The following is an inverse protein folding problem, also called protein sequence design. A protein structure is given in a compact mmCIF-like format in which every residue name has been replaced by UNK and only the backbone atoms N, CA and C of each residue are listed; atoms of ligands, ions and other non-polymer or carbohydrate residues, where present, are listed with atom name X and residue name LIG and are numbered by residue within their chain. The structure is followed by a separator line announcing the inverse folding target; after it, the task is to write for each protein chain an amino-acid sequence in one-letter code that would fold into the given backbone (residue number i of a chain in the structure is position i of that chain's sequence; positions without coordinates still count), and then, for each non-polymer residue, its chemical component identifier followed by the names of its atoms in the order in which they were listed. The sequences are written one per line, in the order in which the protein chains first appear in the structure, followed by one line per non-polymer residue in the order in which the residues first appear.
data_IF_038032874689
#
_entry.id   IF_038032874689
#
_cell.length_a   1.000
_cell.length_b   1.000
_cell.length_c   1.000
_cell.angle_alpha   90.00
_cell.angle_beta   90.00
_cell.angle_gamma   90.00
#
_symmetry.space_group_name_H-M   'P 1'
#
loop_
_entity.id
_entity.type
_entity.pdbx_description
1 polymer ?
#
# COMPACT_ATOMS: atom_id res chain seq x y z
N UNK A 1 27.34 3.51 5.84
CA UNK A 1 26.85 3.13 4.47
C UNK A 1 25.66 3.14 3.66
N UNK A 2 25.69 2.60 2.49
CA UNK A 2 24.93 3.27 1.09
C UNK A 2 23.21 2.38 1.67
N UNK A 3 22.49 3.21 1.30
CA UNK A 3 21.29 2.38 1.45
C UNK A 3 20.54 2.11 0.21
N UNK A 4 19.87 1.57 0.02
CA UNK A 4 19.55 1.18 -1.57
C UNK A 4 18.15 0.45 -1.59
N UNK A 5 16.82 0.98 -2.26
CA UNK A 5 15.97 0.56 -2.76
C UNK A 5 15.40 -0.10 -4.11
N UNK A 6 15.10 -1.24 -3.98
CA UNK A 6 15.02 -2.09 -5.23
C UNK A 6 13.47 -2.51 -5.60
N UNK A 7 13.34 -1.92 -6.29
CA UNK A 7 11.41 -2.51 -7.11
C UNK A 7 11.57 -3.68 -7.80
N UNK A 8 10.52 -4.87 -7.80
CA UNK A 8 10.04 -5.86 -8.39
C UNK A 8 8.90 -5.90 -8.37
N UNK A 9 8.63 -5.71 -9.46
CA UNK A 9 7.26 -5.51 -9.95
C UNK A 9 6.77 -6.50 -11.08
N UNK A 10 5.55 -7.23 -10.98
CA UNK A 10 4.91 -7.82 -11.84
C UNK A 10 3.27 -7.01 -11.89
N UNK A 11 3.42 -6.60 -12.70
CA UNK A 11 1.66 -5.36 -12.90
C UNK A 11 0.57 -6.64 -12.53
N UNK A 12 -0.59 -6.02 -11.66
CA UNK A 12 -1.73 -7.38 -11.69
C UNK A 12 -1.30 -8.05 -11.00
N UNK A 13 -0.31 -8.24 -10.19
CA UNK A 13 0.29 -9.37 -9.66
C UNK A 13 0.84 -9.13 -7.87
N UNK A 14 2.12 -8.92 -7.98
CA UNK A 14 2.41 -8.66 -6.50
C UNK A 14 3.67 -7.68 -6.21
N UNK A 15 4.01 -6.60 -5.97
CA UNK A 15 5.02 -5.72 -5.65
C UNK A 15 5.99 -6.27 -4.59
N UNK A 16 6.95 -6.18 -4.93
CA UNK A 16 8.40 -6.52 -3.80
C UNK A 16 9.29 -5.09 -3.80
N UNK A 17 9.43 -5.22 -2.70
CA UNK A 17 10.47 -3.90 -2.20
C UNK A 17 11.30 -4.24 -1.80
N UNK A 18 12.68 -4.16 -1.69
CA UNK A 18 13.67 -4.85 -0.65
C UNK A 18 14.52 -3.04 -0.67
N UNK A 19 14.70 -2.88 0.99
CA UNK A 19 16.08 -2.12 1.74
C UNK A 19 16.95 -2.95 1.81
N UNK A 20 18.06 -2.12 1.33
CA UNK A 20 19.25 -2.73 1.21
C UNK A 20 20.37 -1.80 2.46
N UNK A 21 21.36 -2.08 3.26
CA UNK A 21 22.45 -1.22 3.69
C UNK A 21 23.52 -2.13 3.40
N UNK A 22 24.37 -1.50 2.71
CA UNK A 22 25.85 -1.70 2.37
C UNK A 22 25.37 -3.44 1.58
N UNK A 23 24.87 -3.64 0.80
CA UNK A 23 24.17 -4.62 -0.28
C UNK A 23 23.85 -5.95 0.81
N UNK A 24 23.52 -5.50 2.14
CA UNK A 24 22.63 -6.64 2.94
C UNK A 24 21.29 -6.14 2.89
N UNK A 25 20.46 -6.86 3.04
CA UNK A 25 18.69 -6.89 3.30
C UNK A 25 18.42 -6.37 4.60
N UNK A 26 17.94 -5.31 4.77
CA UNK A 26 17.43 -4.84 5.55
C UNK A 26 15.49 -5.71 6.39
N UNK A 27 14.87 -4.71 4.81
CA UNK A 27 13.34 -5.01 5.05
C UNK A 27 13.28 -5.40 3.83
N UNK A 28 11.98 -6.30 4.12
CA UNK A 28 11.52 -6.71 2.55
C UNK A 28 9.99 -6.42 3.35
N UNK A 29 9.43 -6.00 2.19
CA UNK A 29 7.79 -5.46 1.61
C UNK A 29 7.20 -6.29 0.88
N UNK A 30 6.31 -6.58 1.05
CA UNK A 30 5.37 -7.38 -0.18
C UNK A 30 4.21 -7.23 -0.52
N UNK A 31 3.88 -6.63 -1.45
CA UNK A 31 2.13 -6.33 -1.42
C UNK A 31 1.33 -7.08 -2.54
N UNK A 32 0.15 -7.55 -2.38
CA UNK A 32 -0.30 -8.64 -3.37
C UNK A 32 -1.79 -8.02 -3.29
N UNK A 33 -2.05 -7.91 -5.33
CA UNK A 33 -3.30 -6.98 -5.29
C UNK A 33 -4.35 -7.71 -4.71
N UNK A 34 -4.72 -8.60 -4.53
CA UNK A 34 -5.54 -9.54 -4.11
C UNK A 34 -5.85 -9.21 -2.75
N UNK A 35 -4.67 -8.40 -1.89
CA UNK A 35 -4.90 -8.34 -0.57
C UNK A 35 -4.45 -7.18 0.02
N UNK A 36 -4.77 -5.84 -1.04
CA UNK A 36 -4.63 -4.51 -1.43
C UNK A 36 -5.61 -4.01 -0.11
N UNK A 37 -5.51 -3.34 1.08
CA UNK A 37 -6.19 -2.72 2.11
C UNK A 37 -6.47 -1.32 1.54
N UNK A 38 -7.63 -1.31 2.06
CA UNK A 38 -8.46 0.23 2.02
C UNK A 38 -8.12 1.14 2.95
N UNK A 39 -7.75 0.73 4.07
CA UNK A 39 -7.26 1.56 5.31
C UNK A 39 -6.57 3.24 4.98
N UNK A 40 -6.75 3.55 5.52
CA UNK A 40 -5.68 4.72 5.38
C UNK A 40 -6.39 5.65 4.01
N UNK A 41 -6.99 4.90 3.22
CA UNK A 41 -7.44 5.47 1.83
C UNK A 41 -8.31 7.08 2.10
N UNK A 42 -7.86 8.22 1.35
CA UNK A 42 -7.86 9.46 1.11
C UNK A 42 -9.25 9.47 -0.05
N UNK A 43 -10.73 10.07 0.00
CA UNK A 43 -11.22 9.59 -1.22
C UNK A 43 -11.92 11.10 -1.06
N UNK A 44 -12.25 11.55 -2.48
CA UNK A 44 -13.18 12.65 -2.67
C UNK A 44 -14.88 11.75 -2.73
N UNK A 45 -15.34 11.60 -1.94
CA UNK A 45 -16.92 11.28 -1.83
C UNK A 45 -17.66 12.11 -2.28
N UNK A 46 -19.22 12.22 -2.82
CA UNK A 46 -20.87 12.81 -3.38
C UNK A 46 -21.36 12.15 -2.06
N UNK A 47 -21.75 13.17 -1.57
CA UNK A 47 -23.31 12.90 -0.35
C UNK A 47 -24.26 12.23 -1.12
N UNK A 48 -24.64 11.02 -0.96
CA UNK A 48 -26.06 10.58 -2.25
C UNK A 48 -27.40 10.28 -1.44
N UNK A 49 -27.49 10.36 -0.14
CA UNK A 49 -28.26 10.22 1.03
C UNK A 49 -28.24 10.98 2.57
N UNK A 50 -29.34 11.32 2.93
CA UNK A 50 -29.02 11.80 4.40
C UNK A 50 -30.05 11.23 5.00
N UNK A 51 -29.61 10.38 5.87
CA UNK A 51 -31.12 9.31 6.60
C UNK A 51 -30.62 9.70 8.28
N UNK A 52 -31.76 11.06 8.68
CA UNK A 52 -31.73 11.59 10.32
C UNK A 52 -31.87 10.83 11.48
N UNK A 53 -32.08 9.37 11.00
CA UNK A 53 -32.06 8.58 12.05
C UNK A 53 -30.83 7.92 12.26
N UNK A 54 -30.03 7.75 11.44
CA UNK A 54 -28.93 6.84 11.63
C UNK A 54 -27.32 7.72 12.27
N UNK A 55 -27.72 8.92 12.25
CA UNK A 55 -26.25 9.96 12.77
C UNK A 55 -25.08 9.19 11.94
N UNK A 56 -25.10 9.51 10.96
CA UNK A 56 -24.22 8.82 9.79
C UNK A 56 -23.72 9.91 8.90
#
# INVERSE_FOLDING_TARGET
MKKEMLINTIEGQECRIAILEGGVLEELYIERVSSASHVGNIYKGRVNNIEPGIQA
#
